data_IF_879071685464
#
_entry.id   IF_879071685464
#
_cell.length_a   1.000
_cell.length_b   1.000
_cell.length_c   1.000
_cell.angle_alpha   90.00
_cell.angle_beta   90.00
_cell.angle_gamma   90.00
#
_symmetry.space_group_name_H-M   'P 1'
#
loop_
_entity.id
_entity.type
_entity.pdbx_description
1 polymer ?
#
# COMPACT_ATOMS: atom_id res chain seq x y z
N UNK A 1 -27.67 -8.54 11.06
CA UNK A 1 -28.65 -7.40 10.22
C UNK A 1 -28.22 -5.70 11.10
N UNK A 2 -27.96 -5.86 12.65
CA UNK A 2 -27.62 -5.02 13.16
C UNK A 2 -25.97 -4.68 12.81
N UNK A 3 -25.24 -5.41 13.08
CA UNK A 3 -23.37 -5.49 12.62
C UNK A 3 -23.32 -5.03 11.36
N UNK A 4 -24.08 -5.28 10.55
CA UNK A 4 -23.48 -4.46 8.68
C UNK A 4 -24.38 -3.17 8.67
N UNK A 5 -25.28 -3.02 9.48
CA UNK A 5 -26.13 -1.91 9.38
C UNK A 5 -26.96 -1.72 8.37
N UNK A 6 -27.39 -2.66 8.20
CA UNK A 6 -28.61 -3.59 7.19
C UNK A 6 -30.48 -3.31 7.78
N UNK A 7 -30.57 -3.09 8.76
CA UNK A 7 -31.57 -3.37 9.67
C UNK A 7 -32.65 -2.41 9.16
N UNK A 8 -32.26 -1.22 8.76
CA UNK A 8 -33.27 -0.13 7.99
C UNK A 8 -33.75 -0.50 6.63
N UNK A 9 -33.13 -1.41 5.91
CA UNK A 9 -33.24 -1.84 4.72
C UNK A 9 -34.48 -2.98 4.50
N UNK A 10 -34.21 -3.64 5.18
CA UNK A 10 -34.82 -4.71 5.52
C UNK A 10 -36.15 -5.39 5.03
N UNK A 11 -36.80 -4.46 4.21
CA UNK A 11 -38.23 -4.25 3.53
C UNK A 11 -38.04 -4.09 1.91
N UNK A 12 -36.31 -3.41 1.62
CA UNK A 12 -36.41 -3.31 0.41
C UNK A 12 -35.34 -4.25 -0.67
N UNK A 13 -35.94 -4.50 -1.82
CA UNK A 13 -35.38 -5.52 -2.60
C UNK A 13 -33.92 -4.88 -2.97
N UNK A 14 -32.60 -5.98 -2.68
CA UNK A 14 -31.71 -5.97 -2.43
C UNK A 14 -31.01 -5.33 -4.23
N UNK A 15 -31.90 -5.18 -5.81
CA UNK A 15 -31.56 -4.42 -6.66
C UNK A 15 -31.46 -2.84 -6.49
N UNK A 16 -32.35 -2.75 -5.51
CA UNK A 16 -32.54 -1.17 -5.44
C UNK A 16 -31.52 -0.93 -4.44
N UNK A 17 -31.03 -1.12 -3.53
CA UNK A 17 -29.62 -0.42 -2.58
C UNK A 17 -28.74 -0.59 -3.63
N UNK A 18 -27.87 0.67 -3.05
CA UNK A 18 -26.72 1.30 -3.30
C UNK A 18 -25.82 0.07 -3.49
N UNK A 19 -24.55 -0.04 -3.83
CA UNK A 19 -23.57 -1.12 -4.27
C UNK A 19 -22.52 -1.35 -2.92
N UNK A 20 -22.81 -0.05 -2.19
CA UNK A 20 -22.35 -0.51 -0.88
C UNK A 20 -23.13 -1.22 0.17
N UNK A 21 -24.24 -0.89 0.33
CA UNK A 21 -25.21 -1.85 0.82
C UNK A 21 -25.69 -2.85 0.13
N UNK A 22 -25.25 -3.30 -1.40
CA UNK A 22 -25.27 -4.67 -1.74
C UNK A 22 -24.19 -5.77 -0.85
N UNK A 23 -23.26 -5.23 -0.61
CA UNK A 23 -21.81 -5.41 -0.23
C UNK A 23 -21.91 -5.74 1.10
N UNK A 24 -23.34 -4.87 1.66
CA UNK A 24 -22.88 -5.55 3.16
C UNK A 24 -24.13 -6.50 3.49
N UNK A 25 -25.42 -6.80 2.10
CA UNK A 25 -25.73 -7.84 2.44
C UNK A 25 -25.12 -8.91 2.47
N UNK A 26 -24.37 -9.21 1.51
CA UNK A 26 -23.22 -10.35 0.97
C UNK A 26 -22.82 -10.54 1.67
N UNK A 27 -21.83 -9.85 2.59
CA UNK A 27 -21.09 -9.61 3.97
C UNK A 27 -22.37 -10.45 5.64
N UNK A 28 -23.18 -9.85 5.11
CA UNK A 28 -24.22 -10.47 6.26
C UNK A 28 -24.59 -11.59 5.98
N UNK A 29 -24.97 -12.14 5.16
CA UNK A 29 -25.13 -13.46 4.07
C UNK A 29 -24.28 -14.27 5.07
N UNK A 30 -22.53 -14.16 4.50
CA UNK A 30 -21.58 -14.93 4.67
C UNK A 30 -21.65 -15.23 5.91
N UNK A 31 -21.92 -14.10 7.27
CA UNK A 31 -21.60 -14.32 8.61
C UNK A 31 -22.59 -14.89 9.68
N UNK A 32 -23.83 -15.00 8.54
CA UNK A 32 -25.41 -15.29 9.34
C UNK A 32 -25.49 -16.69 9.89
N UNK A 33 -24.42 -17.59 9.49
CA UNK A 33 -24.45 -18.91 10.49
C UNK A 33 -23.39 -19.01 11.25
N UNK A 34 -22.91 -17.72 11.94
CA UNK A 34 -21.51 -17.66 12.30
C UNK A 34 -20.74 -18.59 12.41
N UNK A 35 -19.69 -18.48 10.86
CA UNK A 35 -18.98 -19.68 10.23
C UNK A 35 -17.59 -19.60 10.89
N UNK A 36 -16.60 -20.35 11.05
CA UNK A 36 -15.44 -20.02 11.93
C UNK A 36 -14.85 -19.19 11.06
N UNK A 37 -14.95 -19.60 9.58
CA UNK A 37 -13.59 -19.21 8.41
C UNK A 37 -14.73 -18.26 7.62
N UNK A 38 -14.54 -17.65 6.95
CA UNK A 38 -15.18 -16.50 6.00
C UNK A 38 -14.53 -16.13 5.12
N UNK A 39 -15.05 -15.88 3.60
CA UNK A 39 -14.31 -15.94 2.36
C UNK A 39 -14.72 -14.25 1.72
N UNK A 40 -14.22 -13.56 1.45
CA UNK A 40 -14.69 -12.42 0.83
C UNK A 40 -14.13 -11.82 -0.26
N UNK A 41 -14.61 -12.58 -1.29
CA UNK A 41 -13.90 -12.06 -2.89
C UNK A 41 -14.58 -10.39 -3.24
N UNK A 42 -13.54 -9.49 -3.36
CA UNK A 42 -13.80 -8.40 -3.67
C UNK A 42 -14.53 -7.03 -3.30
N UNK A 43 -14.57 -7.36 -2.05
CA UNK A 43 -15.62 -6.25 -0.84
C UNK A 43 -15.54 -5.23 -1.00
N UNK A 44 -14.48 -4.49 -1.80
CA UNK A 44 -14.61 -3.17 -1.81
C UNK A 44 -14.61 -2.65 -3.36
N UNK A 45 -14.87 -3.39 -4.37
CA UNK A 45 -15.26 -3.20 -5.23
C UNK A 45 -16.26 -2.58 -5.64
N UNK A 46 -16.13 -1.20 -6.59
CA UNK A 46 -17.00 -0.26 -7.49
C UNK A 46 -17.39 0.27 -6.41
N UNK A 47 -16.90 0.65 -5.10
CA UNK A 47 -17.55 1.35 -4.10
C UNK A 47 -16.70 2.69 -4.31
N UNK A 48 -17.13 4.00 -3.31
CA UNK A 48 -16.96 5.18 -3.27
C UNK A 48 -15.69 5.07 -1.84
N UNK A 49 -14.96 5.80 -2.06
CA UNK A 49 -14.12 6.36 -0.75
C UNK A 49 -14.47 6.04 0.38
N UNK A 50 -15.53 6.79 0.86
CA UNK A 50 -16.18 6.38 2.22
C UNK A 50 -16.78 4.93 2.40
N UNK A 51 -17.58 4.29 1.16
CA UNK A 51 -18.16 3.16 1.25
C UNK A 51 -17.31 2.23 1.70
N UNK A 52 -15.44 2.01 1.33
CA UNK A 52 -14.59 1.52 1.27
C UNK A 52 -14.15 1.68 2.87
N UNK A 53 -13.76 2.61 2.89
CA UNK A 53 -13.65 2.85 4.60
C UNK A 53 -14.69 1.96 5.59
N UNK A 54 -15.66 2.54 5.37
CA UNK A 54 -16.75 1.71 6.00
C UNK A 54 -16.75 -0.18 6.02
N UNK A 55 -16.48 -0.49 4.77
CA UNK A 55 -16.35 -2.33 5.02
C UNK A 55 -15.25 -2.92 4.96
N UNK A 56 -14.22 -1.64 5.23
CA UNK A 56 -12.70 -2.57 6.00
C UNK A 56 -13.21 -2.38 7.20
N UNK A 57 -13.78 -1.12 7.92
CA UNK A 57 -13.69 -1.14 9.50
C UNK A 57 -14.79 -2.61 9.75
N UNK A 58 -15.83 -2.87 9.30
CA UNK A 58 -16.99 -3.81 8.72
C UNK A 58 -16.05 -5.75 8.97
N UNK A 59 -15.25 -5.62 8.14
CA UNK A 59 -14.24 -6.45 7.82
C UNK A 59 -12.91 -6.78 9.11
N UNK A 60 -12.75 -5.83 9.83
CA UNK A 60 -12.12 -6.00 10.99
C UNK A 60 -12.85 -6.54 12.11
N UNK A 61 -14.06 -5.65 12.35
CA UNK A 61 -15.07 -6.21 13.47
C UNK A 61 -15.31 -7.64 12.98
N UNK A 62 -15.44 -8.22 12.01
CA UNK A 62 -15.63 -9.54 11.70
C UNK A 62 -14.61 -10.24 11.89
N UNK A 63 -13.59 -10.01 11.44
CA UNK A 63 -12.24 -10.92 11.95
C UNK A 63 -11.59 -10.91 13.90
N UNK A 64 -12.40 -9.92 14.35
CA UNK A 64 -12.19 -10.41 16.08
C UNK A 64 -12.82 -11.50 16.56
N UNK A 65 -13.77 -12.19 15.47
CA UNK A 65 -14.36 -13.55 16.43
C UNK A 65 -14.07 -14.51 14.83
N UNK A 66 -14.05 -14.15 13.88
CA UNK A 66 -13.90 -14.93 12.85
C UNK A 66 -12.44 -15.06 12.08
N UNK A 67 -11.73 -16.23 11.50
CA UNK A 67 -11.04 -16.01 10.33
C UNK A 67 -10.98 -15.49 9.14
N UNK A 68 -10.74 -14.37 8.64
CA UNK A 68 -11.26 -13.91 7.14
C UNK A 68 -10.26 -14.06 6.05
N UNK A 69 -10.44 -14.81 4.79
CA UNK A 69 -9.83 -15.06 3.75
C UNK A 69 -10.58 -13.58 2.54
N UNK A 70 -9.30 -12.73 2.53
CA UNK A 70 -9.89 -11.43 1.48
C UNK A 70 -9.20 -11.32 0.23
N UNK A 71 -9.69 -11.51 -1.06
CA UNK A 71 -9.23 -11.73 -2.29
C UNK A 71 -9.20 -10.19 -3.09
N UNK A 72 -8.47 -9.80 -3.13
CA UNK A 72 -8.73 -8.20 -3.74
C UNK A 72 -7.38 -8.14 -4.49
N UNK A 73 -7.60 -7.50 -6.07
CA UNK A 73 -6.21 -6.68 -6.57
C UNK A 73 -6.12 -5.37 -5.93
N UNK A 74 -6.03 -4.49 -5.27
CA UNK A 74 -6.25 -3.45 -4.57
C UNK A 74 -5.26 -3.30 -3.08
N UNK A 75 -3.96 -3.32 -3.57
CA UNK A 75 -3.33 -3.42 -2.54
C UNK A 75 -3.37 -2.16 -1.16
N UNK A 76 -3.80 -1.16 -1.07
CA UNK A 76 -4.07 -0.59 -0.40
C UNK A 76 -4.90 -1.10 0.59
N UNK A 77 -5.75 -2.39 -0.01
CA UNK A 77 -6.89 -3.00 0.76
C UNK A 77 -6.14 -3.46 1.77
N UNK A 78 -5.25 -4.44 0.91
CA UNK A 78 -4.67 -5.10 2.02
C UNK A 78 -3.68 -5.07 2.86
N UNK A 79 -3.02 -3.90 2.87
CA UNK A 79 -2.14 -2.98 3.72
C UNK A 79 -3.03 -2.50 5.06
N UNK A 80 -4.48 -2.23 4.76
CA UNK A 80 -4.96 -1.67 5.72
C UNK A 80 -6.35 -2.42 6.64
N UNK A 81 -6.11 -3.91 5.90
CA UNK A 81 -7.34 -4.82 6.71
C UNK A 81 -6.23 -6.01 6.78
N UNK A 82 -5.64 -6.26 6.38
CA UNK A 82 -4.79 -7.83 6.36
C UNK A 82 -3.44 -8.21 7.30
N UNK A 83 -3.54 -8.73 7.62
CA UNK A 83 -2.10 -9.32 8.62
C UNK A 83 -1.31 -10.04 8.22
N UNK A 84 -1.56 -11.06 7.07
CA UNK A 84 -0.80 -12.03 6.29
C UNK A 84 -1.26 -11.76 4.77
N UNK A 85 -0.55 -11.75 3.86
CA UNK A 85 -1.07 -11.63 2.65
C UNK A 85 -0.13 -13.27 1.37
N UNK A 86 -1.12 -13.67 0.61
CA UNK A 86 -0.89 -14.92 -0.51
C UNK A 86 -0.70 -14.37 -1.95
N UNK A 87 0.58 -13.99 -2.49
CA UNK A 87 0.19 -13.12 -4.19
C UNK A 87 0.11 -14.09 -4.91
N UNK A 88 -0.66 -14.12 -5.35
CA UNK A 88 -0.38 -15.39 -6.69
C UNK A 88 -0.54 -15.00 -8.14
N UNK A 89 0.32 -15.44 -8.53
CA UNK A 89 0.57 -14.75 -10.35
C UNK A 89 0.48 -16.18 -11.02
N UNK A 90 -0.35 -16.18 -12.05
CA UNK A 90 -0.35 -17.53 -13.23
C UNK A 90 -0.65 -18.68 -12.71
N UNK A 91 -1.83 -18.90 -11.58
CA UNK A 91 -1.78 -19.77 -10.80
C UNK A 91 -0.80 -20.55 -9.46
N UNK A 92 0.60 -19.51 -9.60
CA UNK A 92 1.72 -19.82 -8.55
C UNK A 92 1.23 -18.90 -7.47
N UNK A 93 1.59 -19.62 -6.48
CA UNK A 93 2.07 -18.52 -5.24
C UNK A 93 3.36 -17.51 -5.18
N UNK A 94 3.79 -16.60 -5.41
CA UNK A 94 5.18 -15.69 -5.64
C UNK A 94 5.72 -15.37 -4.29
N UNK A 95 4.49 -15.16 -2.98
CA UNK A 95 4.89 -14.60 -1.97
C UNK A 95 3.93 -15.30 -1.31
N UNK A 96 4.82 -15.24 0.04
CA UNK A 96 3.90 -16.11 1.85
C UNK A 96 4.06 -15.33 2.66
N UNK A 97 3.43 -14.68 3.49
CA UNK A 97 4.14 -13.97 4.56
C UNK A 97 3.09 -13.17 4.93
N UNK A 98 3.82 -12.68 6.60
CA UNK A 98 3.03 -11.28 6.64
C UNK A 98 3.34 -10.26 5.91
N UNK A 99 2.23 -9.18 6.42
CA UNK A 99 2.36 -8.03 5.98
C UNK A 99 3.84 -7.10 6.62
N UNK A 100 3.89 -7.52 7.62
CA UNK A 100 5.66 -6.93 7.95
C UNK A 100 6.64 -7.55 6.85
N UNK A 101 6.48 -8.95 6.46
CA UNK A 101 7.76 -9.71 5.56
C UNK A 101 7.70 -9.00 4.35
N UNK A 102 6.51 -8.96 4.02
CA UNK A 102 6.40 -7.90 2.51
C UNK A 102 6.82 -6.84 2.58
N UNK A 103 6.64 -5.86 3.25
CA UNK A 103 7.18 -4.46 3.81
C UNK A 103 8.82 -4.43 3.50
N UNK A 104 9.30 -5.25 3.87
CA UNK A 104 10.57 -5.45 4.23
C UNK A 104 11.48 -6.55 3.33
N UNK A 105 10.65 -7.19 2.12
CA UNK A 105 10.78 -7.66 1.12
C UNK A 105 11.83 -6.77 -0.17
N UNK A 106 11.61 -5.64 -0.41
CA UNK A 106 12.40 -4.86 -0.64
C UNK A 106 12.82 -3.69 -0.43
N UNK A 107 14.22 -3.72 0.00
CA UNK A 107 14.84 -2.09 0.38
C UNK A 107 14.54 -1.26 -0.28
N UNK A 108 14.32 -0.19 0.22
CA UNK A 108 13.92 1.18 -0.44
C UNK A 108 15.36 1.47 -1.11
N UNK A 109 14.81 2.30 -2.84
CA UNK A 109 15.99 2.18 -3.64
C UNK A 109 15.42 3.98 -3.63
N UNK A 110 14.98 4.73 -3.07
CA UNK A 110 14.63 6.26 -3.37
C UNK A 110 14.60 7.03 -2.12
N UNK A 111 14.68 8.08 -2.52
CA UNK A 111 13.78 8.55 -0.92
C UNK A 111 13.61 10.13 -1.44
N UNK A 112 13.14 10.69 -1.46
CA UNK A 112 12.12 12.25 -1.03
C UNK A 112 13.19 13.07 0.01
N UNK A 113 13.77 14.47 -0.54
CA UNK A 113 14.50 15.37 -0.11
C UNK A 113 14.08 16.73 -0.46
N UNK A 114 13.25 17.73 0.27
CA UNK A 114 13.34 19.08 0.38
C UNK A 114 14.48 19.79 0.76
N UNK A 115 15.02 20.68 0.39
CA UNK A 115 16.09 21.93 0.42
C UNK A 115 15.51 23.18 0.61
N UNK A 116 15.76 24.13 1.52
CA UNK A 116 15.52 25.52 1.33
C UNK A 116 16.38 26.07 0.16
N UNK A 117 17.42 26.08 0.28
CA UNK A 117 18.89 26.44 -0.85
C UNK A 117 18.81 25.28 -1.74
N UNK A 118 18.66 24.93 -2.56
CA UNK A 118 18.74 23.35 -3.23
C UNK A 118 19.98 23.69 -3.90
N UNK A 119 20.96 22.20 -3.80
CA UNK A 119 21.72 22.20 -4.94
C UNK A 119 21.24 22.38 -6.43
N UNK A 120 22.20 22.24 -7.56
CA UNK A 120 21.98 21.59 -8.99
C UNK A 120 21.93 20.34 -9.13
N UNK A 121 21.13 20.12 -9.78
CA UNK A 121 21.19 18.29 -10.36
C UNK A 121 22.67 17.92 -10.22
N UNK A 122 23.65 18.57 -10.93
CA UNK A 122 24.68 18.15 -11.23
C UNK A 122 25.59 17.66 -9.96
N UNK A 123 25.33 18.66 -8.69
CA UNK A 123 26.13 18.55 -7.44
C UNK A 123 25.00 17.03 -6.75
N UNK A 124 23.75 16.95 -7.01
CA UNK A 124 23.61 15.56 -6.15
C UNK A 124 23.89 14.80 -7.34
N UNK A 125 24.06 14.73 -8.44
CA UNK A 125 24.86 13.42 -8.75
C UNK A 125 25.71 13.10 -9.05
N UNK A 126 27.06 13.46 -8.46
CA UNK A 126 28.19 13.44 -7.74
C UNK A 126 27.97 12.72 -6.08
N UNK A 127 27.01 13.02 -5.93
CA UNK A 127 26.55 11.62 -4.66
C UNK A 127 27.05 10.50 -4.82
N UNK A 128 27.80 9.50 -4.53
CA UNK A 128 28.31 8.29 -4.74
C UNK A 128 27.33 7.47 -4.15
N UNK A 129 26.93 6.02 -5.09
CA UNK A 129 25.52 5.66 -4.88
C UNK A 129 24.24 6.21 -5.35
N UNK A 130 24.44 7.50 -6.17
CA UNK A 130 22.97 7.82 -6.35
C UNK A 130 23.04 7.56 -8.56
N UNK A 131 21.83 6.96 -9.01
CA UNK A 131 21.97 6.71 -9.86
C UNK A 131 20.56 7.51 -10.65
N UNK A 132 19.56 8.10 -10.31
CA UNK A 132 18.68 9.15 -10.63
C UNK A 132 18.02 9.93 -9.97
N UNK A 133 18.19 11.29 -10.45
CA UNK A 133 17.56 12.56 -9.78
C UNK A 133 16.23 12.84 -10.43
N UNK A 134 15.74 13.22 -9.87
CA UNK A 134 14.19 13.76 -10.59
C UNK A 134 13.62 14.91 -10.07
N UNK A 135 13.50 15.78 -10.30
CA UNK A 135 12.93 17.17 -9.83
C UNK A 135 11.53 17.29 -9.19
N UNK A 136 10.95 16.90 -8.37
CA UNK A 136 9.14 16.84 -8.56
C UNK A 136 9.20 18.29 -8.03
N UNK A 137 9.30 18.80 -7.42
CA UNK A 137 8.86 20.45 -7.16
C UNK A 137 9.91 21.36 -7.11
N UNK A 138 9.82 22.53 -7.10
CA UNK A 138 11.50 23.42 -7.09
C UNK A 138 11.89 23.59 -5.76
N UNK A 139 13.54 22.62 -5.59
CA UNK A 139 14.07 22.39 -4.31
C UNK A 139 13.31 21.30 -3.68
N UNK A 140 12.72 20.26 -4.36
CA UNK A 140 12.60 18.70 -4.08
C UNK A 140 12.83 17.95 -5.09
N UNK A 141 13.89 16.78 -4.42
CA UNK A 141 13.79 16.00 -5.26
C UNK A 141 13.87 14.46 -4.73
N UNK A 142 13.40 13.82 -6.23
CA UNK A 142 13.19 12.12 -5.57
C UNK A 142 14.60 11.56 -6.13
N UNK A 143 15.37 10.71 -5.35
CA UNK A 143 16.63 10.73 -5.22
C UNK A 143 16.50 8.96 -5.79
N UNK A 144 16.93 8.34 -6.28
CA UNK A 144 17.12 7.02 -6.50
C UNK A 144 18.56 6.67 -6.60
N UNK A 145 18.90 5.83 -5.43
CA UNK A 145 20.14 5.24 -5.36
C UNK A 145 20.72 3.43 -5.04
N UNK A 146 21.55 2.83 -5.17
CA UNK A 146 21.88 1.36 -5.45
C UNK A 146 22.48 1.56 -3.71
N UNK A 147 22.70 0.17 -3.58
CA UNK A 147 22.82 -0.52 -2.33
C UNK A 147 23.62 0.26 -0.82
N UNK A 148 22.92 1.37 -0.70
CA UNK A 148 23.96 2.03 0.66
C UNK A 148 22.86 2.21 1.76
N UNK A 149 22.94 2.08 2.84
CA UNK A 149 21.99 1.28 3.74
C UNK A 149 22.39 3.54 4.58
N UNK A 150 23.51 3.94 4.21
CA UNK A 150 23.53 5.30 4.83
C UNK A 150 23.54 6.65 3.87
N UNK A 151 22.84 6.10 2.84
CA UNK A 151 23.36 7.37 1.56
C UNK A 151 22.23 8.61 1.77
N UNK A 152 21.26 8.34 3.27
CA UNK A 152 20.39 9.50 3.64
C UNK A 152 21.01 10.16 4.62
N UNK A 153 22.26 9.56 5.45
CA UNK A 153 22.99 10.46 6.82
C UNK A 153 24.02 11.19 5.37
N UNK A 154 24.89 10.59 4.60
CA UNK A 154 25.76 11.48 3.99
C UNK A 154 24.75 12.61 2.90
N UNK A 155 23.45 12.66 2.90
CA UNK A 155 23.11 13.44 1.94
C UNK A 155 22.49 15.31 2.81
N UNK A 156 22.34 14.14 4.51
CA UNK A 156 22.59 15.05 5.55
C UNK A 156 23.73 15.84 5.39
N UNK A 157 25.04 15.04 6.16
CA UNK A 157 26.16 15.55 5.66
C UNK A 157 26.50 16.55 4.62
N UNK A 158 26.48 15.98 4.03
CA UNK A 158 26.78 17.33 2.43
C UNK A 158 26.02 18.44 2.32
N UNK A 159 24.53 18.14 3.05
CA UNK A 159 23.55 19.73 2.99
C UNK A 159 23.99 20.78 4.30
N UNK A 160 24.63 20.17 5.23
CA UNK A 160 25.17 20.99 6.48
C UNK A 160 26.58 21.91 5.71
N UNK A 161 27.42 20.83 5.22
CA UNK A 161 28.73 21.38 4.66
C UNK A 161 28.27 22.10 3.94
N UNK A 162 27.32 22.42 2.23
CA UNK A 162 27.60 22.99 1.84
C UNK A 162 26.31 23.79 1.76
N UNK A 163 25.61 24.18 2.90
CA UNK A 163 24.49 25.68 3.31
C UNK A 163 23.47 24.39 2.24
N UNK A 164 23.49 23.88 2.26
CA UNK A 164 21.41 23.45 1.29
C UNK A 164 20.75 23.89 1.70
N UNK A 165 20.77 23.44 3.36
CA UNK A 165 19.15 24.06 4.11
C UNK A 165 18.29 22.65 4.10
N UNK A 166 18.63 21.56 4.25
CA UNK A 166 17.74 20.43 4.37
C UNK A 166 16.34 20.65 4.98
N UNK A 167 15.46 20.57 5.24
CA UNK A 167 13.87 20.59 5.94
C UNK A 167 13.54 19.20 5.60
N UNK A 168 13.65 18.19 4.69
CA UNK A 168 12.57 17.18 4.66
C UNK A 168 13.45 16.06 3.89
N UNK A 169 13.93 15.06 4.30
CA UNK A 169 14.65 13.70 3.92
C UNK A 169 13.15 12.58 4.43
N UNK A 170 12.82 12.07 3.14
CA UNK A 170 11.53 10.70 3.55
C UNK A 170 12.39 9.63 2.67
N UNK A 171 12.42 8.24 3.22
CA UNK A 171 13.03 7.19 2.49
C UNK A 171 11.17 6.86 1.76
N UNK A 172 11.26 6.56 0.07
CA UNK A 172 10.18 6.40 -0.12
C UNK A 172 9.99 4.53 0.31
N UNK A 173 8.96 4.27 0.58
CA UNK A 173 8.76 2.83 0.68
C UNK A 173 8.60 2.56 -0.86
N UNK A 174 9.11 1.05 -1.56
CA UNK A 174 8.70 0.99 -2.50
C UNK A 174 7.26 0.97 -2.67
N UNK A 175 6.33 1.12 -3.48
CA UNK A 175 5.13 1.30 -3.73
C UNK A 175 4.93 -0.12 -3.92
N UNK A 176 3.82 -1.08 -3.22
CA UNK A 176 3.47 -2.60 -3.53
C UNK A 176 3.41 -2.81 -4.66
N UNK A 177 3.14 -1.87 -5.57
CA UNK A 177 2.88 -1.90 -7.19
C UNK A 177 4.23 -2.40 -7.83
N UNK A 178 5.13 -1.97 -7.37
CA UNK A 178 6.78 -2.17 -7.80
C UNK A 178 6.91 -3.49 -6.77
N UNK A 179 7.14 -3.94 -5.89
CA UNK A 179 7.08 -5.56 -5.07
C UNK A 179 6.17 -6.32 -6.04
N UNK A 180 4.94 -6.61 -6.54
CA UNK A 180 4.46 -6.71 -7.20
C UNK A 180 5.23 -7.80 -8.62
N UNK A 181 5.34 -5.94 -9.24
CA UNK A 181 6.14 -6.20 -10.45
C UNK A 181 7.31 -6.88 -10.61
N UNK A 182 8.20 -6.81 -9.22
CA UNK A 182 9.58 -7.48 -8.87
C UNK A 182 9.12 -8.84 -8.70
N UNK A 183 8.35 -9.08 -7.99
CA UNK A 183 7.74 -10.99 -7.88
C UNK A 183 7.21 -11.31 -9.14
N UNK A 184 6.48 -10.51 -9.63
CA UNK A 184 5.75 -11.55 -11.15
C UNK A 184 7.03 -11.42 -12.00
N UNK A 185 8.12 -10.72 -12.18
CA UNK A 185 9.58 -10.69 -12.78
C UNK A 185 9.20 -9.61 -14.13
N UNK A 186 8.07 -8.86 -13.94
CA UNK A 186 8.07 -7.79 -14.99
C UNK A 186 9.04 -6.72 -14.80
N UNK A 187 10.12 -6.74 -14.08
CA UNK A 187 11.18 -5.85 -13.49
C UNK A 187 12.76 -6.02 -14.09
N UNK A 188 12.63 -7.35 -14.68
CA UNK A 188 14.26 -8.02 -14.90
C UNK A 188 14.45 -7.75 -16.46
N UNK A 189 13.75 -6.81 -16.89
CA UNK A 189 14.32 -6.04 -18.30
C UNK A 189 14.35 -5.42 -18.78
N UNK A 190 14.36 -3.92 -17.50
CA UNK A 190 14.73 -3.07 -17.63
C UNK A 190 16.26 -2.66 -16.62
N UNK A 191 17.28 -3.19 -16.58
CA UNK A 191 18.22 -2.66 -15.40
C UNK A 191 19.18 -3.20 -16.90
#
# INVERSE_FOLDING_TARGET
KERCTIAHFSKRLIKNLSGGYQQRVGIAQAIVHNPPFVVLDEPTNGLDPNQIVEIRNLIKEIAEDHSVLLSTHILSEVQATCNDIRMIEHGKVVFSGSMKDFDNYVVPSSFTVTFALPPSIEELAKIEHVLNIEELYPGTFRIRFDDDENITERVVALSIQNGWRLKEITMERCSLDIIFAQLSGKLKNNI
#
